data_IF_262718894952
#
_entry.id   IF_262718894952
#
_cell.length_a   1.000
_cell.length_b   1.000
_cell.length_c   1.000
_cell.angle_alpha   90.00
_cell.angle_beta   90.00
_cell.angle_gamma   90.00
#
_symmetry.space_group_name_H-M   'P 1'
#
loop_
_entity.id
_entity.type
_entity.pdbx_description
1 polymer ?
#
# COMPACT_ATOMS: atom_id res chain seq x y z
N UNK A 1 16.33 -23.41 -7.94
CA UNK A 1 16.52 -24.57 -8.47
C UNK A 1 14.50 -24.97 -9.17
N UNK A 2 14.48 -24.76 -10.40
CA UNK A 2 13.42 -25.56 -10.71
C UNK A 2 14.21 -26.63 -11.20
N UNK A 3 13.62 -28.11 -10.65
CA UNK A 3 14.06 -29.34 -11.28
C UNK A 3 14.09 -29.67 -12.78
N UNK A 4 15.20 -29.90 -13.34
CA UNK A 4 15.42 -30.73 -14.45
C UNK A 4 15.58 -29.43 -15.64
N UNK A 5 16.10 -28.11 -15.10
CA UNK A 5 16.79 -26.81 -15.79
C UNK A 5 18.45 -27.53 -15.70
N UNK A 6 18.71 -27.60 -17.50
CA UNK A 6 20.13 -27.48 -17.89
C UNK A 6 21.43 -26.61 -17.16
N UNK A 7 22.29 -27.39 -17.03
CA UNK A 7 23.39 -26.40 -16.55
C UNK A 7 24.92 -26.34 -17.69
N UNK A 8 25.18 -24.98 -18.13
CA UNK A 8 25.91 -24.77 -18.79
C UNK A 8 27.77 -24.43 -18.27
N UNK A 9 28.04 -25.17 -19.03
CA UNK A 9 29.72 -24.93 -18.23
C UNK A 9 30.60 -24.85 -19.22
N UNK A 10 31.03 -24.15 -19.85
CA UNK A 10 32.03 -23.72 -20.70
C UNK A 10 33.90 -24.14 -19.99
N UNK A 11 34.42 -24.69 -21.15
CA UNK A 11 36.00 -25.76 -21.12
C UNK A 11 36.46 -25.28 -22.47
N UNK A 12 38.07 -24.94 -22.13
CA UNK A 12 38.83 -24.95 -23.33
C UNK A 12 39.70 -26.22 -23.69
N UNK A 13 39.75 -26.68 -24.41
CA UNK A 13 40.83 -27.24 -24.94
C UNK A 13 42.56 -27.24 -24.71
N UNK A 14 43.30 -27.80 -23.90
CA UNK A 14 44.70 -27.52 -23.95
C UNK A 14 45.15 -28.10 -25.33
N UNK A 15 45.50 -27.03 -26.57
CA UNK A 15 46.33 -26.84 -27.37
C UNK A 15 45.40 -27.29 -28.75
N UNK A 16 44.31 -26.32 -29.31
CA UNK A 16 44.07 -26.12 -30.45
C UNK A 16 43.62 -27.15 -31.14
N UNK A 17 42.87 -28.15 -30.62
CA UNK A 17 42.20 -28.97 -31.14
C UNK A 17 41.08 -28.68 -31.32
N UNK A 18 40.37 -28.22 -32.53
CA UNK A 18 39.32 -27.51 -32.99
C UNK A 18 38.16 -29.08 -33.69
N UNK A 19 37.49 -28.87 -33.61
CA UNK A 19 36.24 -29.41 -34.98
C UNK A 19 35.85 -30.85 -34.13
N UNK A 20 36.16 -31.21 -32.46
CA UNK A 20 35.72 -32.27 -32.32
C UNK A 20 34.34 -32.18 -31.81
N UNK A 21 33.61 -33.04 -31.90
CA UNK A 21 32.21 -33.49 -32.10
C UNK A 21 32.02 -34.13 -30.37
N UNK A 22 30.87 -34.03 -29.94
CA UNK A 22 30.39 -34.58 -28.99
C UNK A 22 30.82 -36.07 -28.62
N UNK A 23 30.92 -36.91 -29.32
CA UNK A 23 31.37 -38.60 -29.24
C UNK A 23 32.27 -38.67 -28.98
N UNK A 24 33.74 -37.37 -29.38
CA UNK A 24 34.85 -37.72 -29.27
C UNK A 24 35.55 -36.99 -27.73
N UNK A 25 34.98 -36.85 -27.15
CA UNK A 25 34.55 -36.94 -25.43
C UNK A 25 33.86 -37.63 -24.68
N UNK A 26 34.86 -38.73 -23.97
CA UNK A 26 34.79 -39.07 -22.84
C UNK A 26 33.74 -38.68 -21.48
N UNK A 27 32.55 -39.45 -20.87
CA UNK A 27 32.17 -38.32 -20.37
C UNK A 27 32.01 -39.12 -18.72
N UNK A 28 32.05 -39.00 -17.56
CA UNK A 28 31.75 -39.34 -16.50
C UNK A 28 31.39 -38.41 -15.47
N UNK A 29 29.75 -38.71 -15.02
CA UNK A 29 29.21 -37.87 -14.12
C UNK A 29 28.79 -38.79 -12.91
N UNK A 30 29.59 -38.28 -11.61
CA UNK A 30 28.96 -38.86 -10.18
C UNK A 30 28.07 -37.79 -9.32
N UNK A 31 27.19 -38.63 -8.52
CA UNK A 31 26.17 -37.87 -7.54
C UNK A 31 26.57 -38.19 -6.52
N UNK A 32 27.45 -37.90 -5.80
CA UNK A 32 27.86 -37.76 -4.24
C UNK A 32 29.01 -38.84 -3.86
N UNK A 33 29.75 -39.48 -5.56
CA UNK A 33 30.88 -39.91 -5.40
C UNK A 33 30.36 -41.34 -5.86
N UNK A 34 29.26 -41.51 -6.23
CA UNK A 34 28.18 -42.86 -7.05
C UNK A 34 28.25 -42.24 -8.60
N UNK A 35 28.80 -43.18 -10.16
CA UNK A 35 28.66 -43.27 -11.15
C UNK A 35 27.43 -43.20 -11.31
N UNK A 36 27.14 -42.29 -12.46
CA UNK A 36 25.27 -42.04 -13.09
C UNK A 36 25.88 -42.19 -14.49
N UNK A 37 26.68 -42.02 -15.16
CA UNK A 37 27.73 -42.67 -16.62
C UNK A 37 25.87 -43.31 -17.16
N UNK A 38 25.83 -43.05 -18.44
CA UNK A 38 24.54 -43.58 -18.45
C UNK A 38 23.18 -43.56 -18.26
N UNK A 39 22.83 -43.31 -17.02
CA UNK A 39 21.42 -42.73 -16.51
C UNK A 39 21.00 -41.05 -16.56
N UNK A 40 22.30 -40.57 -16.34
CA UNK A 40 22.22 -38.83 -17.04
C UNK A 40 23.38 -38.77 -17.60
N UNK A 41 22.46 -37.92 -18.93
CA UNK A 41 23.19 -37.24 -20.26
C UNK A 41 23.92 -36.08 -19.75
N UNK A 42 25.50 -36.22 -20.12
CA UNK A 42 26.05 -35.21 -20.38
C UNK A 42 26.19 -34.99 -21.73
N UNK A 43 26.04 -33.70 -22.54
CA UNK A 43 26.41 -32.97 -23.75
C UNK A 43 27.38 -31.91 -23.94
N UNK A 44 27.95 -32.26 -24.80
CA UNK A 44 29.64 -31.28 -24.95
C UNK A 44 29.30 -30.91 -26.32
N UNK A 45 29.35 -29.29 -26.69
CA UNK A 45 28.86 -28.92 -27.69
C UNK A 45 30.05 -28.19 -28.22
N UNK A 46 30.35 -27.71 -29.46
CA UNK A 46 31.41 -26.76 -29.66
C UNK A 46 30.96 -25.51 -29.65
N UNK A 47 31.93 -24.46 -29.18
CA UNK A 47 31.42 -22.60 -29.43
C UNK A 47 32.02 -22.44 -29.85
N UNK A 48 33.28 -22.27 -29.93
CA UNK A 48 34.25 -21.24 -31.41
C UNK A 48 36.01 -21.88 -30.95
N UNK A 49 36.05 -22.46 -32.14
CA UNK A 49 37.54 -22.70 -32.39
C UNK A 49 37.78 -24.04 -31.45
N UNK A 50 38.63 -24.02 -30.04
CA UNK A 50 38.87 -24.94 -29.19
C UNK A 50 37.84 -25.06 -27.57
N UNK A 51 37.07 -24.04 -27.88
CA UNK A 51 36.04 -23.85 -26.74
C UNK A 51 34.96 -24.54 -26.80
N UNK A 52 34.39 -25.28 -25.30
CA UNK A 52 33.80 -26.45 -25.64
C UNK A 52 32.79 -25.77 -24.75
N UNK A 53 31.31 -26.76 -24.47
CA UNK A 53 30.73 -25.83 -23.54
C UNK A 53 29.65 -27.62 -23.59
N UNK A 54 29.98 -27.63 -22.09
CA UNK A 54 29.10 -28.98 -21.63
C UNK A 54 27.52 -28.63 -20.83
N UNK A 55 26.33 -29.19 -20.72
CA UNK A 55 25.67 -29.47 -19.81
C UNK A 55 24.77 -30.99 -19.76
N UNK A 56 24.50 -30.55 -18.35
CA UNK A 56 23.56 -31.96 -18.04
C UNK A 56 22.60 -31.47 -17.20
N UNK A 57 21.52 -32.62 -16.95
CA UNK A 57 20.18 -31.86 -16.39
C UNK A 57 20.30 -32.78 -14.72
N UNK A 58 20.80 -32.13 -13.44
CA UNK A 58 20.55 -33.01 -12.40
C UNK A 58 19.16 -33.42 -12.20
N UNK A 59 18.90 -34.83 -11.86
CA UNK A 59 17.86 -35.57 -11.45
C UNK A 59 17.15 -35.76 -10.18
N UNK A 60 18.36 -35.63 -9.24
CA UNK A 60 18.60 -35.86 -7.37
C UNK A 60 19.02 -34.72 -6.88
N UNK A 61 18.98 -34.03 -5.39
CA UNK A 61 19.91 -33.48 -4.52
C UNK A 61 20.77 -34.12 -4.31
N UNK A 62 22.36 -33.48 -4.20
CA UNK A 62 23.78 -33.65 -4.10
C UNK A 62 25.04 -32.75 -5.13
N UNK A 63 25.63 -33.63 -4.70
CA UNK A 63 27.17 -33.10 -5.20
C UNK A 63 27.22 -34.13 -6.39
N UNK A 64 27.00 -33.03 -7.55
CA UNK A 64 27.27 -33.75 -8.90
C UNK A 64 28.46 -33.65 -9.01
N UNK A 65 29.76 -34.25 -9.63
CA UNK A 65 31.13 -34.37 -10.40
C UNK A 65 30.84 -34.83 -11.79
N UNK A 66 31.24 -33.47 -12.61
CA UNK A 66 31.34 -33.99 -13.89
C UNK A 66 32.52 -34.04 -14.35
N UNK A 67 33.09 -35.24 -15.21
CA UNK A 67 34.31 -35.27 -15.88
C UNK A 67 34.34 -35.30 -17.06
N UNK A 68 35.02 -34.73 -17.89
CA UNK A 68 35.32 -34.42 -19.48
C UNK A 68 36.49 -34.62 -20.02
N UNK A 69 37.07 -35.60 -20.95
CA UNK A 69 37.97 -36.08 -21.47
C UNK A 69 38.34 -36.38 -22.87
N UNK A 70 38.92 -36.08 -23.31
CA UNK A 70 39.12 -36.40 -24.86
C UNK A 70 39.41 -37.79 -24.75
N UNK A 71 38.28 -38.42 -25.89
CA UNK A 71 38.65 -40.06 -25.92
C UNK A 71 40.12 -40.47 -26.46
N UNK A 72 40.85 -39.74 -27.20
CA UNK A 72 41.93 -39.55 -27.94
C UNK A 72 43.31 -39.77 -27.07
N UNK A 73 42.74 -39.21 -25.83
CA UNK A 73 43.71 -38.79 -24.94
C UNK A 73 43.16 -38.50 -23.01
N UNK A 74 43.29 -39.96 -22.57
CA UNK A 74 42.74 -40.04 -21.15
C UNK A 74 43.20 -39.10 -20.09
N UNK A 75 43.56 -38.04 -20.49
CA UNK A 75 43.63 -36.78 -19.07
C UNK A 75 42.26 -36.08 -19.04
N UNK A 76 42.08 -36.08 -17.97
CA UNK A 76 40.94 -34.97 -17.70
C UNK A 76 40.74 -33.71 -18.16
N UNK A 77 40.05 -33.16 -18.98
CA UNK A 77 40.25 -32.16 -19.16
C UNK A 77 39.32 -31.03 -18.42
N UNK A 78 37.89 -31.10 -18.36
CA UNK A 78 37.46 -30.44 -17.62
C UNK A 78 36.92 -31.56 -16.38
N UNK A 79 36.50 -30.54 -14.89
CA UNK A 79 35.80 -30.93 -13.54
C UNK A 79 35.14 -29.96 -13.34
N UNK A 80 33.82 -30.43 -13.31
CA UNK A 80 32.77 -29.41 -12.85
C UNK A 80 32.38 -30.06 -11.40
N UNK A 81 32.65 -28.98 -10.58
CA UNK A 81 31.56 -29.59 -9.30
C UNK A 81 30.43 -28.31 -8.96
N UNK A 82 29.33 -29.73 -8.72
CA UNK A 82 28.04 -28.74 -8.29
C UNK A 82 27.42 -29.16 -7.59
N UNK A 83 27.13 -28.72 -6.61
CA UNK A 83 25.98 -28.96 -5.38
C UNK A 83 24.20 -28.08 -5.40
N UNK A 84 23.52 -29.44 -5.94
CA UNK A 84 22.07 -28.77 -5.62
C UNK A 84 21.46 -28.42 -4.18
N UNK A 85 22.00 -28.94 -3.38
CA UNK A 85 21.81 -28.72 -1.93
C UNK A 85 21.71 -27.36 -1.68
N UNK A 86 22.99 -27.08 -2.28
CA UNK A 86 23.16 -25.53 -1.31
C UNK A 86 22.30 -24.61 -2.70
N UNK A 87 21.66 -25.08 -3.50
CA UNK A 87 20.95 -23.59 -4.38
C UNK A 87 19.12 -24.24 -3.50
N UNK A 88 18.98 -25.50 -3.31
CA UNK A 88 17.97 -25.75 -2.58
C UNK A 88 17.58 -24.74 -1.22
N UNK A 89 19.01 -24.65 -0.23
CA UNK A 89 18.84 -24.17 1.39
C UNK A 89 19.73 -22.57 0.62
N UNK A 90 19.92 -22.10 -0.08
CA UNK A 90 20.17 -21.06 -0.68
C UNK A 90 19.14 -19.56 -1.28
N UNK A 91 17.92 -20.68 -1.59
CA UNK A 91 16.87 -19.69 -1.65
C UNK A 91 16.02 -19.71 -0.82
N UNK A 92 15.96 -19.15 0.48
CA UNK A 92 15.40 -18.78 1.63
C UNK A 92 14.13 -19.17 1.15
N UNK A 93 13.34 -19.46 2.41
CA UNK A 93 11.95 -19.99 3.03
C UNK A 93 11.65 -18.44 2.52
N UNK A 94 11.92 -17.45 2.22
CA UNK A 94 10.97 -16.23 2.29
C UNK A 94 9.82 -16.04 1.89
N UNK A 95 9.65 -17.24 0.73
CA UNK A 95 8.05 -17.43 -0.13
C UNK A 95 7.53 -18.73 0.39
N UNK A 96 7.82 -19.37 1.96
CA UNK A 96 7.02 -20.67 1.89
C UNK A 96 5.85 -19.83 2.73
N UNK A 97 4.71 -20.22 2.12
CA UNK A 97 3.19 -19.41 2.82
C UNK A 97 3.20 -19.49 4.14
N UNK A 98 4.09 -20.53 4.92
CA UNK A 98 4.02 -20.05 6.88
C UNK A 98 5.04 -19.18 6.92
N UNK A 99 5.99 -18.77 6.20
CA UNK A 99 6.57 -17.70 6.52
C UNK A 99 5.44 -16.17 6.52
N UNK A 100 4.79 -15.95 5.36
CA UNK A 100 3.86 -15.23 5.17
C UNK A 100 2.69 -15.12 5.72
N UNK A 101 2.20 -16.42 6.29
CA UNK A 101 0.78 -16.26 7.51
C UNK A 101 1.62 -15.40 8.43
N UNK A 102 2.65 -16.21 8.60
CA UNK A 102 2.89 -15.40 10.25
C UNK A 102 3.77 -13.98 10.20
N UNK A 103 3.98 -13.19 9.36
CA UNK A 103 3.86 -11.81 8.99
C UNK A 103 2.63 -11.23 9.15
N UNK A 104 1.88 -11.73 8.23
CA UNK A 104 0.50 -10.76 7.88
C UNK A 104 -0.19 -11.21 9.54
N UNK A 105 -0.02 -12.30 10.54
CA UNK A 105 -0.55 -12.23 11.62
C UNK A 105 -0.07 -11.25 12.27
N UNK A 106 1.33 -11.24 12.23
CA UNK A 106 2.40 -10.21 13.32
C UNK A 106 1.66 -9.15 12.75
N UNK A 107 1.42 -8.53 11.57
CA UNK A 107 0.74 -7.10 10.77
C UNK A 107 -0.71 -7.02 11.65
N UNK A 108 -1.42 -7.90 11.56
CA UNK A 108 -2.86 -7.90 12.00
C UNK A 108 -2.94 -7.71 13.11
N UNK A 109 -1.87 -7.99 14.02
CA UNK A 109 -2.20 -8.51 15.56
C UNK A 109 -1.20 -6.50 16.06
N UNK A 110 -0.52 -6.05 14.94
CA UNK A 110 -0.02 -4.86 15.32
C UNK A 110 -0.63 -3.48 15.19
N UNK A 111 -1.51 -3.66 14.19
CA UNK A 111 -3.40 -3.19 14.20
C UNK A 111 -3.73 -2.45 14.94
N UNK A 112 -3.69 -0.96 15.41
CA UNK A 112 -4.56 -0.73 15.84
C UNK A 112 -4.92 -0.09 15.84
N UNK A 113 -6.62 -0.48 15.75
CA UNK A 113 -7.84 -0.08 15.22
C UNK A 113 -8.27 0.71 16.28
N UNK A 114 -8.97 1.85 15.85
CA UNK A 114 -10.00 3.00 16.78
C UNK A 114 -11.03 2.20 17.42
N UNK A 115 -10.63 2.29 18.97
CA UNK A 115 -11.69 2.17 20.09
C UNK A 115 -12.80 2.69 19.76
N UNK A 116 -14.00 2.14 20.72
CA UNK A 116 -15.03 2.63 20.50
C UNK A 116 -15.57 3.98 21.32
N UNK A 117 -13.97 4.10 22.11
CA UNK A 117 -14.23 5.38 22.92
C UNK A 117 -13.34 6.71 21.86
N UNK A 118 -12.34 6.27 21.31
CA UNK A 118 -11.98 7.57 20.29
C UNK A 118 -13.33 7.74 19.45
N UNK A 119 -14.26 6.66 19.11
CA UNK A 119 -15.27 6.73 17.93
C UNK A 119 -16.10 7.84 18.63
N UNK A 120 -16.31 7.47 19.72
CA UNK A 120 -18.04 7.94 20.47
C UNK A 120 -17.05 9.55 20.99
N UNK A 121 -15.97 9.54 21.08
CA UNK A 121 -15.70 11.41 20.99
C UNK A 121 -15.29 11.73 19.66
N UNK A 122 -15.23 11.71 18.87
CA UNK A 122 -15.15 12.08 17.21
C UNK A 122 -16.77 12.06 17.13
N UNK A 123 -17.33 11.58 17.96
CA UNK A 123 -19.46 11.66 16.98
C UNK A 123 -20.14 12.75 18.16
N UNK A 124 -19.45 12.48 19.57
CA UNK A 124 -19.94 13.66 20.25
C UNK A 124 -19.29 14.87 19.53
N UNK A 125 -18.12 15.17 19.29
CA UNK A 125 -17.82 16.37 19.16
C UNK A 125 -18.67 17.07 17.68
N UNK A 126 -19.17 16.00 17.02
CA UNK A 126 -19.89 16.68 16.00
C UNK A 126 -21.88 17.26 16.44
N UNK A 127 -22.19 16.30 17.47
CA UNK A 127 -23.41 16.56 17.83
C UNK A 127 -23.61 17.37 19.05
N UNK A 128 -22.64 18.10 19.14
CA UNK A 128 -22.06 18.52 20.31
C UNK A 128 -22.27 20.47 19.93
N UNK A 129 -23.66 20.63 19.03
CA UNK A 129 -23.98 22.32 18.41
C UNK A 129 -25.23 22.43 19.38
N UNK A 130 -24.44 22.96 20.39
CA UNK A 130 -25.93 23.17 20.89
C UNK A 130 -26.95 24.32 20.76
N UNK A 131 -28.30 24.52 20.92
CA UNK A 131 -29.47 25.25 20.60
C UNK A 131 -28.55 27.10 20.53
N UNK A 132 -28.57 27.22 21.29
CA UNK A 132 -27.53 28.30 21.76
C UNK A 132 -26.62 28.90 20.78
N UNK A 133 -25.60 27.95 20.37
CA UNK A 133 -24.54 28.32 19.29
C UNK A 133 -25.27 28.73 18.21
N UNK A 134 -26.26 28.07 17.56
CA UNK A 134 -26.96 28.51 16.56
C UNK A 134 -28.20 30.06 16.11
N UNK A 135 -28.36 30.17 17.54
CA UNK A 135 -29.16 31.32 18.27
C UNK A 135 -28.34 32.46 18.53
N UNK A 136 -26.95 32.27 18.77
CA UNK A 136 -25.98 33.12 19.18
C UNK A 136 -25.07 33.73 18.06
N UNK A 137 -25.27 32.66 16.89
CA UNK A 137 -24.77 32.73 15.68
C UNK A 137 -24.87 34.39 15.40
N UNK A 138 -23.92 35.39 14.65
CA UNK A 138 -24.38 36.63 14.43
C UNK A 138 -25.18 36.17 12.94
N UNK A 139 -25.80 36.74 12.21
CA UNK A 139 -26.43 36.71 11.05
C UNK A 139 -26.38 37.89 9.63
N UNK A 140 -25.81 38.92 10.50
CA UNK A 140 -25.25 40.59 9.85
C UNK A 140 -23.97 40.53 9.94
N UNK A 141 -23.00 41.31 8.55
CA UNK A 141 -22.30 41.48 8.40
C UNK A 141 -21.30 42.12 9.43
N UNK A 142 -21.90 43.27 10.07
CA UNK A 142 -21.30 44.18 10.63
C UNK A 142 -21.61 43.74 12.25
N UNK A 143 -21.61 42.61 12.51
CA UNK A 143 -21.60 41.91 13.95
C UNK A 143 -22.76 42.24 14.68
N UNK A 144 -23.80 42.68 14.39
CA UNK A 144 -24.86 43.88 15.67
C UNK A 144 -25.72 42.57 16.50
N UNK A 145 -26.49 42.10 15.45
CA UNK A 145 -27.48 41.03 15.65
C UNK A 145 -26.99 39.82 15.14
N UNK A 146 -27.57 38.77 16.26
CA UNK A 146 -27.87 37.20 16.26
C UNK A 146 -29.05 36.71 16.16
N UNK A 147 -29.09 35.60 15.81
CA UNK A 147 -30.45 35.03 15.30
C UNK A 147 -31.41 35.13 16.56
N UNK A 148 -31.11 34.69 17.03
CA UNK A 148 -32.36 34.86 18.66
C UNK A 148 -32.97 36.81 18.27
N UNK A 149 -32.31 37.53 18.42
CA UNK A 149 -32.27 39.01 18.77
C UNK A 149 -33.67 39.27 17.14
N UNK A 150 -33.34 38.95 16.23
CA UNK A 150 -33.69 38.42 14.49
C UNK A 150 -35.48 38.35 14.74
N UNK A 151 -34.93 37.11 15.21
CA UNK A 151 -36.40 36.09 15.48
C UNK A 151 -37.50 37.04 16.22
N UNK A 152 -36.88 37.30 17.55
CA UNK A 152 -37.50 38.37 18.93
C UNK A 152 -38.07 39.61 17.94
N UNK A 153 -37.45 40.38 16.96
CA UNK A 153 -37.63 41.58 16.62
C UNK A 153 -38.54 40.92 15.38
N UNK A 154 -38.62 40.35 14.42
CA UNK A 154 -39.65 39.36 13.84
C UNK A 154 -40.84 39.23 14.42
N UNK A 155 -40.91 38.58 15.50
CA UNK A 155 -42.47 38.10 16.60
C UNK A 155 -42.84 39.38 16.78
N UNK A 156 -41.71 40.70 17.02
CA UNK A 156 -42.70 41.77 17.53
C UNK A 156 -43.35 42.54 16.51
N UNK A 157 -43.12 42.21 15.52
CA UNK A 157 -43.45 42.94 13.94
C UNK A 157 -44.39 42.05 13.66
N UNK A 158 -44.60 40.83 13.85
CA UNK A 158 -45.49 40.36 12.73
C UNK A 158 -46.44 39.36 13.68
N UNK A 159 -46.15 39.36 15.00
CA UNK A 159 -47.39 39.11 16.06
C UNK A 159 -47.71 39.73 17.29
N UNK A 160 -46.34 40.51 17.44
CA UNK A 160 -46.50 41.72 18.78
C UNK A 160 -47.59 42.58 18.38
N UNK A 161 -47.62 43.17 20.02
CA UNK A 161 -48.63 44.31 19.83
C UNK A 161 -48.16 46.24 19.49
N UNK A 162 -49.11 46.76 18.65
CA UNK A 162 -48.62 48.02 18.24
C UNK A 162 -48.60 48.81 19.78
N UNK A 163 -48.15 50.24 19.86
CA UNK A 163 -48.41 50.98 20.41
C UNK A 163 -47.98 52.81 20.11
N UNK A 164 -48.31 53.36 20.38
CA UNK A 164 -48.17 55.44 19.76
C UNK A 164 -48.74 55.21 18.55
N UNK A 165 -49.73 54.88 18.02
CA UNK A 165 -50.24 55.08 16.68
C UNK A 165 -49.37 54.40 15.80
N UNK A 166 -49.08 52.92 16.20
CA UNK A 166 -48.33 52.06 15.43
C UNK A 166 -46.57 52.43 14.94
N UNK A 167 -46.15 53.10 15.71
CA UNK A 167 -44.97 53.65 15.96
C UNK A 167 -44.03 52.89 16.68
N UNK A 168 -44.20 52.10 17.61
CA UNK A 168 -43.91 51.22 18.85
C UNK A 168 -44.02 49.47 18.24
N UNK A 169 -43.32 48.51 17.90
CA UNK A 169 -43.50 47.42 18.38
C UNK A 169 -42.92 46.69 19.25
N UNK A 170 -43.80 45.72 19.99
CA UNK A 170 -43.42 45.10 21.33
C UNK A 170 -43.26 43.67 21.26
N UNK A 171 -43.07 43.00 21.81
CA UNK A 171 -43.59 41.61 22.04
C UNK A 171 -44.98 40.86 22.13
N UNK A 172 -45.35 39.96 22.13
CA UNK A 172 -46.87 39.28 21.68
C UNK A 172 -47.49 39.81 23.44
N UNK A 173 -46.64 39.68 24.51
CA UNK A 173 -47.42 39.59 25.97
C UNK A 173 -47.21 41.46 26.06
N UNK A 174 -46.58 42.37 25.59
CA UNK A 174 -46.79 44.05 25.53
C UNK A 174 -45.96 44.10 26.40
N UNK A 175 -45.04 43.69 26.74
CA UNK A 175 -43.85 44.00 28.13
C UNK A 175 -42.79 44.58 27.31
N UNK A 176 -41.99 44.22 25.85
CA UNK A 176 -40.32 44.32 26.07
C UNK A 176 -40.51 45.33 24.29
N UNK A 177 -40.39 46.46 24.05
CA UNK A 177 -40.23 47.34 22.54
C UNK A 177 -38.77 46.27 22.59
N UNK A 178 -39.19 46.05 21.26
CA UNK A 178 -38.09 45.80 20.04
C UNK A 178 -37.77 46.46 18.70
N UNK A 179 -39.08 46.82 18.54
CA UNK A 179 -39.21 47.97 16.85
C UNK A 179 -39.45 49.41 17.66
N UNK A 180 -38.45 50.42 17.77
CA UNK A 180 -39.29 52.08 17.32
C UNK A 180 -38.72 52.75 16.12
N UNK A 181 -39.76 53.37 15.60
CA UNK A 181 -40.10 54.15 14.61
C UNK A 181 -40.01 55.89 15.14
N UNK A 182 -38.98 56.44 13.75
CA UNK A 182 -39.52 57.80 14.71
C UNK A 182 -40.40 58.68 13.30
N UNK A 183 -41.26 59.34 13.18
CA UNK A 183 -41.43 59.79 12.34
C UNK A 183 -41.51 61.59 12.25
N UNK A 184 -41.47 62.31 11.52
CA UNK A 184 -41.34 64.09 10.91
C UNK A 184 -42.74 64.32 11.23
N UNK A 185 -43.36 65.41 10.99
CA UNK A 185 -44.56 66.35 10.96
C UNK A 185 -45.29 65.67 10.25
N UNK A 186 -44.89 65.30 9.01
CA UNK A 186 -45.64 64.52 7.75
C UNK A 186 -45.67 63.20 8.12
N UNK A 187 -45.39 62.91 9.00
CA UNK A 187 -45.99 61.40 9.26
C UNK A 187 -45.10 60.51 8.85
N UNK A 188 -43.96 60.92 7.92
CA UNK A 188 -42.61 59.96 7.34
C UNK A 188 -41.89 59.73 8.00
N UNK A 189 -41.56 57.79 7.97
CA UNK A 189 -40.32 57.77 9.14
C UNK A 189 -39.27 57.94 8.91
N UNK A 190 -38.23 58.80 9.48
CA UNK A 190 -37.10 59.23 9.60
C UNK A 190 -35.83 58.08 10.42
N UNK A 191 -36.43 57.02 10.80
CA UNK A 191 -35.59 56.68 11.85
C UNK A 191 -36.49 55.30 12.32
N UNK A 192 -35.83 53.97 12.61
CA UNK A 192 -35.94 52.76 12.95
C UNK A 192 -34.70 52.40 13.90
N UNK A 193 -35.15 51.94 15.14
CA UNK A 193 -34.18 51.34 15.97
C UNK A 193 -34.71 50.22 16.48
N UNK A 194 -33.78 49.44 15.90
CA UNK A 194 -34.05 47.76 17.06
C UNK A 194 -33.69 47.71 18.37
N UNK A 195 -34.42 47.59 19.20
CA UNK A 195 -34.22 46.97 20.81
C UNK A 195 -33.88 45.63 20.78
N UNK A 196 -32.23 45.23 20.86
CA UNK A 196 -31.86 43.77 20.79
C UNK A 196 -31.92 43.59 22.40
#
# INVERSE_FOLDING_TARGET
YRPNHQIPVAFQEPFGTTGLLDANFTKKIFLNGTDKTGTVTVTVTSISGDYYSMSFTPDAVGTWVIQVWDSSNSTVKTRFEFDVTDIEDKLPDVLSLANINAEVDTALSDYDAPTKAEMDAGFAALNDIATSDILNSIIEVNGSITLKQAMQILIAVCAGVTASGGLVFKTPDGSTVRVTATVNSSNERTAITLNV
#
